data_IF_795981536018
#
_entry.id   IF_795981536018
#
_cell.length_a   1.000
_cell.length_b   1.000
_cell.length_c   1.000
_cell.angle_alpha   90.00
_cell.angle_beta   90.00
_cell.angle_gamma   90.00
#
_symmetry.space_group_name_H-M   'P 1'
#
loop_
_entity.id
_entity.type
_entity.pdbx_description
1 polymer ?
#
# COMPACT_ATOMS: atom_id res chain seq x y z
N UNK A 1 -13.49 -11.42 1.85
CA UNK A 1 -12.08 -10.68 1.89
C UNK A 1 -12.04 -9.42 1.88
N UNK A 2 -13.34 -8.23 1.21
CA UNK A 2 -12.95 -7.10 1.39
C UNK A 2 -13.50 -6.37 1.86
N UNK A 3 -14.24 -6.72 2.65
CA UNK A 3 -15.18 -5.90 3.69
C UNK A 3 -14.51 -6.04 5.52
N UNK A 4 -12.82 -6.62 5.37
CA UNK A 4 -12.07 -7.13 6.18
C UNK A 4 -11.06 -6.11 5.87
N UNK A 5 -10.45 -5.90 4.29
CA UNK A 5 -9.72 -4.58 4.33
C UNK A 5 -10.62 -3.08 4.28
N UNK A 6 -11.54 -3.06 4.24
CA UNK A 6 -12.34 -1.68 4.50
C UNK A 6 -12.64 -1.52 6.00
N UNK A 7 -12.66 -2.99 6.52
CA UNK A 7 -12.54 -2.53 7.89
C UNK A 7 -11.34 -1.75 8.70
N UNK A 8 -10.63 -2.90 8.15
CA UNK A 8 -8.92 -2.59 8.77
C UNK A 8 -8.95 -1.01 8.32
N UNK A 9 -8.77 -0.27 7.20
CA UNK A 9 -8.80 1.03 6.77
C UNK A 9 -9.18 2.02 7.50
N UNK A 10 -10.93 1.71 7.49
CA UNK A 10 -11.53 2.36 8.37
C UNK A 10 -10.94 3.04 9.52
N UNK A 11 -10.97 1.46 10.77
CA UNK A 11 -10.10 1.53 11.78
C UNK A 11 -8.86 2.82 11.85
N UNK A 12 -8.04 2.55 10.90
CA UNK A 12 -6.56 2.98 10.80
C UNK A 12 -7.10 4.71 10.45
N UNK A 13 -7.97 4.86 9.82
CA UNK A 13 -7.93 6.54 9.32
C UNK A 13 -8.60 7.29 10.37
N UNK A 14 -10.12 6.28 11.27
CA UNK A 14 -10.10 7.22 12.81
C UNK A 14 -9.52 7.15 13.37
N UNK A 15 -8.43 6.00 13.35
CA UNK A 15 -7.12 6.24 15.06
C UNK A 15 -6.58 7.28 14.62
N UNK A 16 -6.28 7.44 12.85
CA UNK A 16 -5.34 8.91 13.20
C UNK A 16 -5.98 10.38 13.55
N UNK A 17 -7.62 10.22 12.97
CA UNK A 17 -8.12 11.93 12.89
C UNK A 17 -8.70 11.77 14.42
N UNK A 18 -8.50 10.73 14.85
CA UNK A 18 -9.21 11.00 16.70
C UNK A 18 -7.58 11.56 17.16
N UNK A 19 -6.35 11.20 16.95
CA UNK A 19 -5.23 11.93 17.18
C UNK A 19 -4.79 13.06 17.01
N UNK A 20 -4.93 12.89 15.22
CA UNK A 20 -4.66 14.39 15.27
C UNK A 20 -5.65 15.58 15.65
N UNK A 21 -6.59 15.07 16.21
CA UNK A 21 -7.98 16.61 16.81
C UNK A 21 -7.57 16.52 17.74
N UNK A 22 -6.81 15.90 18.51
CA UNK A 22 -6.12 15.36 20.06
C UNK A 22 -4.83 16.43 20.26
N UNK A 23 -4.18 16.76 18.69
CA UNK A 23 -2.71 16.88 18.73
C UNK A 23 -3.06 18.96 18.81
N UNK A 24 -2.15 18.91 18.94
CA UNK A 24 -1.77 20.72 18.22
C UNK A 24 -1.98 20.94 16.54
N UNK A 25 -2.21 20.10 15.88
CA UNK A 25 -3.07 20.20 14.34
C UNK A 25 -4.46 20.34 14.56
N UNK A 26 -5.13 20.18 15.67
CA UNK A 26 -5.88 20.48 15.95
C UNK A 26 -6.68 22.04 16.41
N UNK A 27 -5.45 22.07 17.44
CA UNK A 27 -5.67 23.45 18.11
C UNK A 27 -5.14 24.69 17.41
N UNK A 28 -4.54 24.42 16.31
CA UNK A 28 -4.13 25.47 14.97
C UNK A 28 -5.23 25.46 13.64
N UNK A 29 -6.19 24.44 13.80
CA UNK A 29 -6.99 24.38 12.62
C UNK A 29 -6.02 23.96 11.59
N UNK A 30 -5.38 23.20 11.68
CA UNK A 30 -4.53 23.06 10.01
C UNK A 30 -5.27 21.60 9.66
N UNK A 31 -6.12 21.79 8.69
CA UNK A 31 -6.97 20.76 8.32
C UNK A 31 -6.37 20.02 7.59
N UNK A 32 -5.03 20.69 6.65
CA UNK A 32 -4.01 19.99 5.27
C UNK A 32 -3.39 18.83 6.45
N UNK A 33 -3.10 18.70 7.73
CA UNK A 33 -2.44 18.09 8.60
C UNK A 33 -3.70 17.26 9.10
N UNK A 34 -4.54 17.71 10.16
CA UNK A 34 -5.41 16.80 10.34
C UNK A 34 -5.78 15.56 9.34
N UNK A 35 -5.87 16.15 8.50
CA UNK A 35 -6.28 14.77 7.35
C UNK A 35 -4.97 14.26 6.54
N UNK A 36 -3.85 14.53 6.62
CA UNK A 36 -2.92 13.63 6.31
C UNK A 36 -2.90 12.49 5.93
N UNK A 37 -3.24 11.42 6.58
CA UNK A 37 -3.65 9.57 6.06
C UNK A 37 -4.38 9.77 5.20
N UNK A 38 -5.41 10.71 5.07
CA UNK A 38 -6.69 10.50 3.78
C UNK A 38 -5.73 11.23 2.47
N UNK A 39 -4.89 12.18 2.73
CA UNK A 39 -3.99 12.54 1.37
C UNK A 39 -2.92 11.48 0.91
N UNK A 40 -2.54 10.69 2.13
CA UNK A 40 -1.85 9.75 1.40
C UNK A 40 -2.44 8.72 0.85
N UNK A 41 -4.12 8.06 1.35
CA UNK A 41 -4.35 7.07 0.54
C UNK A 41 -4.69 7.45 -0.90
N UNK A 42 -5.57 8.81 -1.12
CA UNK A 42 -5.26 9.45 -2.16
C UNK A 42 -4.31 9.80 -3.03
N UNK A 43 -3.16 9.63 -2.74
CA UNK A 43 -1.86 9.06 -3.38
C UNK A 43 -1.52 8.16 -3.73
N UNK A 44 -1.43 6.85 -2.81
CA UNK A 44 -1.55 5.35 -2.81
C UNK A 44 -2.57 5.01 -4.50
N UNK A 45 -3.66 5.67 -4.27
CA UNK A 45 -4.38 4.96 -5.11
C UNK A 45 -3.78 5.48 -6.74
N UNK A 46 -3.56 6.48 -6.91
CA UNK A 46 -2.92 7.41 -7.74
C UNK A 46 -1.66 6.29 -8.47
N UNK A 47 -0.42 5.94 -7.43
CA UNK A 47 0.72 5.29 -7.60
C UNK A 47 -0.11 3.86 -7.91
N UNK A 48 -0.93 3.47 -7.47
CA UNK A 48 -1.28 2.04 -7.80
C UNK A 48 -2.02 1.76 -9.36
N UNK A 49 -2.79 2.79 -9.41
CA UNK A 49 -2.95 2.92 -10.68
C UNK A 49 -2.49 3.34 -12.18
N UNK A 50 -1.15 4.14 -11.66
CA UNK A 50 -0.19 4.04 -12.75
C UNK A 50 1.09 2.98 -12.69
N UNK A 51 1.03 1.88 -11.61
CA UNK A 51 1.90 0.71 -11.74
C UNK A 51 0.97 -0.39 -12.05
N UNK A 52 -0.56 -0.14 -12.11
CA UNK A 52 -1.58 -0.97 -12.84
C UNK A 52 -0.94 -0.72 -14.67
N UNK A 53 -1.16 0.11 -15.04
CA UNK A 53 -0.82 0.71 -15.99
C UNK A 53 0.41 0.32 -16.83
N UNK A 54 1.11 0.31 -16.00
CA UNK A 54 2.74 0.06 -16.08
C UNK A 54 2.33 -1.53 -16.44
N UNK A 55 2.19 -2.26 -15.62
CA UNK A 55 2.37 -3.68 -15.09
C UNK A 55 1.43 -4.39 -16.92
N UNK A 56 0.24 -3.62 -17.15
CA UNK A 56 -0.74 -4.03 -18.21
C UNK A 56 -0.53 -3.84 -19.37
N UNK A 57 0.93 -2.70 -19.67
CA UNK A 57 1.38 -2.47 -20.95
C UNK A 57 2.53 -3.05 -21.36
N UNK A 58 3.52 -3.46 -19.96
CA UNK A 58 4.90 -4.03 -20.50
C UNK A 58 4.77 -5.55 -20.49
N UNK A 59 3.54 -6.41 -19.61
CA UNK A 59 3.77 -7.49 -19.23
C UNK A 59 3.03 -8.14 -20.34
N UNK A 60 3.14 -8.89 -21.67
CA UNK A 60 2.04 -9.24 -22.53
C UNK A 60 2.22 -10.71 -21.68
N UNK A 61 1.64 -11.55 -20.91
CA UNK A 61 1.22 -12.35 -20.28
C UNK A 61 1.13 -13.78 -21.51
N UNK A 62 1.66 -14.58 -21.85
CA UNK A 62 1.97 -15.69 -22.86
C UNK A 62 2.05 -17.26 -22.15
N UNK A 63 2.09 -17.48 -20.41
CA UNK A 63 2.02 -18.45 -19.44
C UNK A 63 1.32 -18.34 -18.48
N UNK A 64 0.85 -19.24 -18.12
CA UNK A 64 0.14 -19.30 -16.70
C UNK A 64 1.91 -19.46 -15.26
N UNK A 65 2.63 -19.37 -15.58
CA UNK A 65 3.84 -19.24 -14.83
C UNK A 65 4.05 -17.87 -14.74
N UNK A 66 3.76 -16.89 -15.17
CA UNK A 66 4.10 -15.82 -15.40
C UNK A 66 3.08 -14.84 -14.66
N UNK A 67 1.95 -15.11 -14.30
CA UNK A 67 1.00 -14.81 -13.47
C UNK A 67 1.55 -14.52 -12.18
N UNK A 68 2.42 -14.99 -11.71
CA UNK A 68 2.89 -15.25 -10.48
C UNK A 68 3.68 -13.93 -10.38
N UNK A 69 4.89 -14.39 -10.89
CA UNK A 69 5.86 -12.95 -11.28
C UNK A 69 5.15 -11.82 -11.79
N UNK A 70 4.27 -11.68 -12.49
CA UNK A 70 3.45 -10.57 -12.56
C UNK A 70 3.07 -9.65 -11.71
N UNK A 71 2.17 -10.46 -10.68
CA UNK A 71 1.70 -10.27 -9.07
C UNK A 71 3.27 -9.57 -8.14
N UNK A 72 3.94 -10.38 -8.49
CA UNK A 72 5.37 -10.02 -7.50
C UNK A 72 5.67 -8.76 -7.76
N UNK A 73 5.66 -8.45 -9.17
CA UNK A 73 6.41 -7.42 -9.84
C UNK A 73 5.72 -6.36 -9.26
N UNK A 74 4.33 -6.27 -9.57
CA UNK A 74 3.37 -5.23 -8.99
C UNK A 74 3.80 -4.66 -8.06
N UNK A 75 3.48 -6.10 -6.74
CA UNK A 75 4.11 -5.63 -5.34
C UNK A 75 4.71 -4.97 -5.26
N UNK A 76 6.11 -5.37 -5.66
CA UNK A 76 7.24 -4.65 -5.58
C UNK A 76 7.71 -2.99 -6.60
N UNK A 77 6.78 -3.27 -7.32
CA UNK A 77 7.07 -1.85 -8.11
C UNK A 77 6.12 -0.60 -7.05
N UNK A 78 5.24 -1.06 -6.85
CA UNK A 78 4.46 0.19 -5.91
C UNK A 78 5.07 -0.39 -4.68
N UNK A 79 5.43 -0.99 -3.98
CA UNK A 79 6.29 -0.73 -2.94
C UNK A 79 7.63 0.50 -2.93
N UNK A 80 8.29 0.29 -4.14
CA UNK A 80 9.19 1.46 -4.43
C UNK A 80 8.84 2.33 -4.66
N UNK A 81 8.03 2.98 -5.34
CA UNK A 81 7.10 4.15 -5.67
C UNK A 81 6.82 4.77 -4.66
N UNK A 82 6.30 3.64 -3.43
CA UNK A 82 5.84 4.68 -2.59
C UNK A 82 6.52 5.27 -1.27
N UNK A 83 7.85 3.82 -1.19
CA UNK A 83 9.29 4.19 -0.54
C UNK A 83 9.74 5.97 -0.79
N UNK A 84 9.42 6.76 -2.00
CA UNK A 84 10.18 7.29 -2.59
C UNK A 84 9.71 8.88 -2.02
N UNK A 85 8.13 8.80 -1.84
CA UNK A 85 7.06 9.89 -1.46
C UNK A 85 6.84 10.00 0.30
N UNK A 86 7.57 9.17 0.54
CA UNK A 86 7.34 9.40 2.24
C UNK A 86 8.34 8.74 3.13
N UNK A 87 9.09 8.84 3.76
CA UNK A 87 10.38 8.16 4.28
C UNK A 87 9.79 7.39 5.89
N UNK A 88 9.19 8.51 6.78
CA UNK A 88 7.98 7.95 7.75
C UNK A 88 7.37 6.65 7.50
N UNK A 89 6.24 7.03 6.97
CA UNK A 89 4.69 5.96 5.81
C UNK A 89 5.97 4.42 5.61
N UNK A 90 7.10 4.52 5.58
CA UNK A 90 8.13 3.47 4.45
C UNK A 90 8.43 2.52 5.28
N UNK A 91 8.53 2.10 6.74
CA UNK A 91 8.44 1.06 7.80
C UNK A 91 7.20 0.34 7.88
N UNK A 92 6.49 0.59 7.58
CA UNK A 92 4.61 0.25 7.60
C UNK A 92 4.73 -0.67 6.32
N UNK A 93 5.02 0.21 5.72
CA UNK A 93 5.43 -0.54 4.20
C UNK A 93 6.22 -1.29 3.54
N UNK A 94 7.35 -1.46 4.31
CA UNK A 94 8.43 -2.42 4.22
C UNK A 94 7.67 -3.91 5.21
N UNK A 95 7.14 -3.76 6.13
CA UNK A 95 6.43 -4.86 6.88
C UNK A 95 5.33 -5.50 6.69
N UNK A 96 4.41 -4.95 5.55
CA UNK A 96 3.84 -5.19 4.22
C UNK A 96 4.44 -6.18 3.41
N UNK A 97 5.48 -5.79 3.17
CA UNK A 97 6.36 -6.70 1.69
C UNK A 97 6.97 -8.04 2.39
N UNK A 98 7.52 -7.82 3.51
CA UNK A 98 8.50 -8.94 4.28
C UNK A 98 7.08 -9.98 4.66
N UNK A 99 6.22 -9.65 5.23
CA UNK A 99 5.23 -10.60 5.43
C UNK A 99 4.23 -11.10 4.17
N UNK A 100 4.11 -10.36 3.11
CA UNK A 100 3.89 -11.17 1.73
C UNK A 100 4.81 -11.93 1.29
N UNK A 101 6.07 -11.90 1.19
CA UNK A 101 7.22 -12.62 0.74
C UNK A 101 7.45 -14.05 1.82
N UNK A 102 7.07 -13.81 2.89
CA UNK A 102 7.47 -14.84 4.03
C UNK A 102 6.21 -15.81 3.74
N UNK A 103 5.13 -15.36 3.46
CA UNK A 103 3.81 -16.09 3.46
C UNK A 103 3.91 -16.71 1.80
N UNK A 104 4.08 -15.97 0.67
CA UNK A 104 4.31 -16.82 -0.09
C UNK A 104 5.58 -18.07 -0.14
N UNK A 105 6.86 -17.82 0.32
CA UNK A 105 7.35 -18.65 0.87
C UNK A 105 6.80 -20.00 1.24
N UNK A 106 6.10 -19.80 2.22
CA UNK A 106 5.66 -21.17 2.68
C UNK A 106 4.35 -21.51 1.99
N UNK A 107 4.06 -21.14 1.51
CA UNK A 107 2.41 -21.35 0.58
C UNK A 107 2.36 -21.66 -0.73
N UNK A 108 3.81 -21.28 -1.01
CA UNK A 108 3.79 -21.52 -3.34
C UNK A 108 4.81 -22.78 -2.98
N UNK A 109 4.12 -23.87 -3.75
CA UNK A 109 4.54 -25.08 -4.57
C UNK A 109 5.37 -24.82 -5.20
N UNK A 110 6.28 -23.50 -5.64
CA UNK A 110 7.03 -23.40 -6.88
C UNK A 110 8.52 -23.81 -6.03
N UNK A 111 8.95 -23.21 -4.70
CA UNK A 111 9.51 -23.40 -3.32
C UNK A 111 9.96 -24.49 -2.80
N UNK A 112 9.35 -25.98 -3.33
CA UNK A 112 9.55 -27.20 -3.19
C UNK A 112 10.25 -27.92 -3.95
#
# INVERSE_FOLDING_TARGET
>A
MGLDLFGSFNKSSCANLVVSSMSSFGTEFDFYAMNFLLLISAMGILICLITALFTTSFLVIKSVKEIELTLKKKLIISTLLMTHMFFSVGSGLWAGLIIGYVTEFYTSNAYK
#
